data_IF_858026334643
#
_entry.id   IF_858026334643
#
_cell.length_a   1.000
_cell.length_b   1.000
_cell.length_c   1.000
_cell.angle_alpha   90.00
_cell.angle_beta   90.00
_cell.angle_gamma   90.00
#
_symmetry.space_group_name_H-M   'P 1'
#
loop_
_entity.id
_entity.type
_entity.pdbx_description
1 polymer ?
#
# COMPACT_ATOMS: atom_id res chain seq x y z
N UNK A 1 -5.54 -7.87 16.48
CA UNK A 1 -4.02 -8.26 16.26
C UNK A 1 -2.91 -6.90 16.21
N UNK A 2 -2.15 -7.02 16.33
CA UNK A 2 -1.12 -5.50 16.31
C UNK A 2 -0.05 -5.92 15.31
N UNK A 3 0.93 -4.78 14.97
CA UNK A 3 2.19 -4.96 14.02
C UNK A 3 3.16 -4.12 15.11
N UNK A 4 4.28 -5.19 15.18
CA UNK A 4 5.21 -4.12 16.08
C UNK A 4 6.03 -2.84 14.82
N UNK A 5 6.19 -2.07 14.97
CA UNK A 5 7.26 -1.34 14.08
C UNK A 5 8.19 -0.89 14.97
N UNK A 6 9.55 -1.10 14.54
CA UNK A 6 10.70 -0.82 15.69
C UNK A 6 11.81 -0.47 13.98
N UNK A 7 12.32 1.22 14.56
CA UNK A 7 13.74 1.32 14.02
C UNK A 7 14.54 0.53 13.04
N UNK A 8 15.05 -0.71 14.00
CA UNK A 8 15.60 -1.41 12.97
C UNK A 8 14.97 -2.10 12.09
N UNK A 9 14.26 -2.83 12.16
CA UNK A 9 13.01 -3.17 11.17
C UNK A 9 13.00 -2.35 10.01
N UNK A 10 12.26 -1.33 10.10
CA UNK A 10 11.88 0.00 9.46
C UNK A 10 13.65 -0.19 8.41
N UNK A 11 14.44 0.50 9.71
CA UNK A 11 15.87 0.62 8.39
C UNK A 11 16.16 -0.84 7.73
N UNK A 12 16.06 -1.99 8.48
CA UNK A 12 16.07 -2.96 7.40
C UNK A 12 15.43 -3.47 6.34
N UNK A 13 14.29 -3.22 6.30
CA UNK A 13 13.30 -3.17 5.09
C UNK A 13 13.97 -1.92 4.10
N UNK A 14 14.08 -0.85 4.45
CA UNK A 14 14.36 0.51 3.40
C UNK A 14 15.89 0.18 2.79
N UNK A 15 16.27 -0.62 3.79
CA UNK A 15 17.77 -0.90 2.98
C UNK A 15 17.70 -1.90 1.95
N UNK A 16 17.00 -2.89 2.32
CA UNK A 16 16.93 -4.28 1.74
C UNK A 16 16.14 -4.29 0.48
N UNK A 17 15.28 -3.35 0.83
CA UNK A 17 14.09 -3.39 -0.32
C UNK A 17 13.69 -1.86 -0.10
N UNK A 18 14.21 -0.99 -1.28
CA UNK A 18 14.47 0.74 -0.93
C UNK A 18 13.02 0.74 -2.18
N UNK A 19 12.27 0.10 -3.17
CA UNK A 19 11.23 0.09 -3.88
C UNK A 19 9.69 0.12 -3.22
N UNK A 20 9.86 -0.28 -1.89
CA UNK A 20 8.81 -0.16 -0.87
C UNK A 20 9.12 0.64 0.12
N UNK A 21 9.70 1.55 0.17
CA UNK A 21 10.71 2.29 1.24
C UNK A 21 9.00 3.23 1.87
N UNK A 22 8.76 4.05 0.66
CA UNK A 22 7.54 4.91 0.55
C UNK A 22 6.16 4.48 0.25
N UNK A 23 6.26 2.71 0.24
CA UNK A 23 4.75 2.42 -0.35
C UNK A 23 3.86 2.70 1.66
N UNK A 24 2.98 3.36 1.54
CA UNK A 24 1.93 3.37 3.05
C UNK A 24 2.01 2.06 3.51
N UNK A 25 2.19 1.83 4.64
CA UNK A 25 1.86 0.50 5.28
C UNK A 25 1.39 0.64 6.95
N UNK A 26 0.30 2.07 7.31
CA UNK A 26 0.24 1.90 8.25
C UNK A 26 -0.71 3.05 8.93
N UNK A 27 -1.50 3.64 9.28
CA UNK A 27 -2.03 4.83 9.33
C UNK A 27 -1.72 5.47 11.20
N UNK A 28 -1.18 6.28 11.43
CA UNK A 28 -1.31 7.31 12.19
C UNK A 28 -2.10 8.70 12.38
N UNK A 29 -3.11 8.90 13.14
CA UNK A 29 -3.76 9.99 13.64
C UNK A 29 -4.70 10.16 11.92
N UNK A 30 -5.26 8.86 11.09
CA UNK A 30 -5.95 9.43 10.22
C UNK A 30 -4.90 9.64 9.01
N UNK A 31 -3.74 9.51 8.85
CA UNK A 31 -3.02 9.59 7.87
C UNK A 31 -2.11 8.53 7.36
N UNK A 32 -2.09 8.12 6.10
CA UNK A 32 -1.06 6.82 5.71
C UNK A 32 0.34 7.47 5.68
N UNK A 33 1.20 6.35 6.55
CA UNK A 33 2.84 6.15 6.69
C UNK A 33 3.38 5.28 6.25
N UNK A 34 4.63 5.71 4.99
CA UNK A 34 5.44 4.88 4.85
C UNK A 34 6.42 4.64 5.19
N UNK A 35 7.04 2.98 4.99
CA UNK A 35 8.39 2.64 6.20
C UNK A 35 9.68 4.04 6.23
N UNK A 36 9.95 4.26 5.30
CA UNK A 36 10.81 6.02 5.19
C UNK A 36 10.07 7.27 6.18
N UNK A 37 8.93 7.51 5.96
CA UNK A 37 8.26 8.63 6.87
C UNK A 37 7.60 8.30 8.40
N UNK A 38 7.87 6.55 9.10
CA UNK A 38 8.05 6.16 9.75
C UNK A 38 9.61 6.56 10.84
N UNK A 39 10.30 6.44 10.16
CA UNK A 39 11.68 6.27 10.32
C UNK A 39 11.97 8.01 10.87
N UNK A 40 11.58 8.55 9.65
CA UNK A 40 11.88 10.20 9.85
C UNK A 40 11.00 10.82 10.85
N UNK A 41 9.73 10.50 10.98
CA UNK A 41 9.21 10.97 11.98
C UNK A 41 9.34 10.40 13.26
N UNK A 42 9.79 9.13 13.43
CA UNK A 42 10.40 8.33 14.57
C UNK A 42 8.91 7.55 15.43
N UNK A 43 8.50 6.85 14.53
CA UNK A 43 6.85 6.64 15.02
C UNK A 43 7.69 5.00 14.95
N UNK A 44 7.08 4.82 16.18
CA UNK A 44 7.54 3.10 16.58
C UNK A 44 6.70 2.33 17.28
N UNK A 45 6.76 1.80 17.79
CA UNK A 45 5.65 0.77 18.80
C UNK A 45 4.80 0.05 18.05
N UNK A 46 3.55 -0.70 18.92
CA UNK A 46 2.42 -1.39 18.34
C UNK A 46 0.95 -0.46 17.50
N UNK A 47 0.55 -1.22 16.39
CA UNK A 47 0.07 -0.44 15.71
C UNK A 47 -1.04 -1.56 15.28
N UNK A 48 -2.16 -1.22 15.43
CA UNK A 48 -3.05 -2.27 15.29
C UNK A 48 -3.44 -2.65 13.87
N UNK A 49 -4.10 -3.48 13.47
CA UNK A 49 -4.10 -3.85 11.99
C UNK A 49 -5.49 -2.60 11.48
N UNK A 50 -5.38 -2.38 10.50
CA UNK A 50 -6.13 -1.05 9.75
C UNK A 50 -6.93 -1.52 9.37
N UNK A 51 -8.58 -0.75 10.11
CA UNK A 51 -10.10 -1.28 9.70
C UNK A 51 -10.27 -1.51 8.22
N UNK A 52 -11.07 -1.74 7.89
CA UNK A 52 -11.63 -2.08 6.30
C UNK A 52 -11.27 -0.94 5.86
N UNK A 53 -12.23 0.68 6.24
CA UNK A 53 -12.27 2.14 5.37
C UNK A 53 -10.60 2.63 6.01
N UNK A 54 -9.95 2.11 6.71
CA UNK A 54 -8.49 2.49 6.92
C UNK A 54 -7.81 1.95 5.33
N UNK A 55 -8.25 0.57 5.06
CA UNK A 55 -7.43 -0.13 4.23
C UNK A 55 -7.72 0.48 2.85
N UNK A 56 -8.89 0.44 2.46
CA UNK A 56 -9.25 1.55 1.51
C UNK A 56 -8.14 2.92 1.29
N UNK A 57 -7.82 3.57 2.33
CA UNK A 57 -7.40 4.70 2.30
C UNK A 57 -6.25 4.63 2.18
N UNK A 58 -5.48 3.50 2.77
CA UNK A 58 -3.96 2.77 2.64
C UNK A 58 -3.62 2.62 1.12
N UNK A 59 -4.92 1.53 0.23
CA UNK A 59 -4.80 1.42 -1.13
C UNK A 59 -5.09 2.78 -1.99
N UNK A 60 -5.71 3.63 -1.97
CA UNK A 60 -5.80 5.01 -2.88
C UNK A 60 -4.50 5.50 -2.40
N UNK A 61 -3.59 5.95 -1.62
CA UNK A 61 -2.45 6.50 -1.56
C UNK A 61 -1.23 5.46 -2.11
N UNK A 62 -1.51 4.11 -1.85
CA UNK A 62 -0.86 3.77 -2.64
C UNK A 62 -0.78 3.81 -4.13
N UNK A 63 -2.07 3.88 -4.96
CA UNK A 63 -1.97 3.93 -6.31
C UNK A 63 -1.77 5.46 -6.79
N UNK A 64 -1.52 6.45 -5.92
CA UNK A 64 -1.64 7.90 -6.07
C UNK A 64 0.15 7.69 -6.23
N UNK A 65 0.64 6.87 -4.70
CA UNK A 65 1.57 7.16 -4.72
C UNK A 65 2.27 6.33 -6.34
N UNK A 66 1.96 5.04 -6.70
CA UNK A 66 2.23 4.76 -7.97
C UNK A 66 2.21 5.81 -9.24
N UNK A 67 1.09 6.29 -9.28
CA UNK A 67 0.75 7.40 -10.02
C UNK A 67 2.14 8.88 -9.85
N UNK A 68 2.64 8.67 -8.95
CA UNK A 68 3.41 10.40 -8.90
C UNK A 68 5.13 9.80 -9.36
N UNK A 69 5.32 8.43 -9.19
CA UNK A 69 6.55 8.26 -9.56
C UNK A 69 6.76 8.37 -11.61
N UNK A 70 7.92 9.11 -11.62
CA UNK A 70 8.41 9.51 -13.38
C UNK A 70 8.12 7.76 -14.22
N UNK A 71 8.37 8.54 -14.79
CA UNK A 71 8.25 7.73 -16.14
C UNK A 71 7.08 6.80 -16.57
N UNK A 72 6.59 5.97 -17.59
CA UNK A 72 5.72 5.23 -18.78
C UNK A 72 4.89 4.37 -17.50
N UNK A 73 3.17 4.83 -16.77
CA UNK A 73 3.11 3.34 -15.88
C UNK A 73 2.42 2.44 -16.73
N UNK A 74 3.09 1.28 -16.12
CA UNK A 74 2.70 -0.17 -16.61
C UNK A 74 1.41 -0.44 -16.78
N UNK A 75 0.78 -1.02 -17.89
CA UNK A 75 -0.51 -1.09 -18.01
C UNK A 75 -0.71 -3.10 -17.66
N UNK A 76 -1.60 -2.66 -16.51
CA UNK A 76 -2.16 -3.85 -15.56
C UNK A 76 -2.99 -4.64 -16.54
N UNK A 77 -2.40 -6.35 -16.71
CA UNK A 77 -3.20 -7.00 -17.36
C UNK A 77 -3.78 -8.30 -16.11
N UNK A 78 -5.50 -8.19 -16.70
CA UNK A 78 -6.50 -8.77 -15.89
C UNK A 78 -7.03 -10.27 -16.46
N UNK A 79 -6.88 -11.24 -16.28
CA UNK A 79 -7.57 -12.05 -16.93
C UNK A 79 -8.58 -12.34 -16.74
N UNK A 80 -9.95 -11.81 -17.13
CA UNK A 80 -11.13 -11.78 -16.82
C UNK A 80 -12.27 -12.32 -18.34
N UNK A 81 -12.93 -12.73 -18.14
CA UNK A 81 -14.00 -13.12 -18.98
C UNK A 81 -15.13 -12.13 -19.40
N UNK A 82 -15.07 -10.84 -18.90
CA UNK A 82 -15.73 -9.66 -19.12
C UNK A 82 -15.34 -8.46 -19.89
N UNK A 83 -14.30 -8.79 -20.93
CA UNK A 83 -13.47 -8.37 -22.07
C UNK A 83 -12.67 -7.06 -22.12
N UNK A 84 -12.70 -6.53 -20.85
CA UNK A 84 -11.79 -5.31 -20.79
C UNK A 84 -10.49 -6.10 -20.01
N UNK A 85 -9.44 -6.54 -20.86
CA UNK A 85 -7.94 -7.01 -19.86
C UNK A 85 -6.99 -6.53 -19.40
N UNK A 86 -7.38 -4.89 -19.74
CA UNK A 86 -6.13 -4.20 -18.99
C UNK A 86 -6.75 -2.68 -18.43
N UNK A 87 -6.17 -2.54 -17.73
CA UNK A 87 -5.70 -1.35 -16.77
C UNK A 87 -5.04 -0.66 -16.65
N UNK A 88 -5.03 0.74 -16.62
CA UNK A 88 -3.72 1.79 -16.27
C UNK A 88 -4.24 2.12 -14.20
N UNK A 89 -3.23 2.60 -14.30
CA UNK A 89 -3.33 2.90 -12.76
C UNK A 89 -4.27 4.41 -11.98
N UNK A 90 -4.62 4.88 -13.35
CA UNK A 90 -5.80 6.09 -13.31
C UNK A 90 -6.81 5.65 -13.19
N UNK A 91 -7.07 4.29 -13.74
CA UNK A 91 -8.49 3.76 -14.04
C UNK A 91 -8.58 2.85 -12.70
N UNK A 92 -7.52 1.94 -12.13
CA UNK A 92 -7.53 1.28 -10.92
C UNK A 92 -7.77 2.43 -9.64
N UNK A 93 -7.20 3.74 -9.73
CA UNK A 93 -7.64 4.64 -8.77
C UNK A 93 -9.17 4.64 -8.48
N UNK A 94 -9.77 5.16 -9.74
CA UNK A 94 -11.14 5.48 -9.99
C UNK A 94 -11.94 4.08 -9.17
N UNK A 95 -11.49 2.79 -9.76
CA UNK A 95 -12.32 1.53 -9.68
C UNK A 95 -12.07 1.59 -7.76
N UNK A 96 -11.10 1.96 -6.95
CA UNK A 96 -10.32 2.20 -5.74
C UNK A 96 -11.21 3.21 -4.97
N UNK A 97 -11.46 4.02 -5.33
CA UNK A 97 -12.30 5.47 -4.94
C UNK A 97 -13.75 5.93 -4.89
N UNK A 98 -13.79 5.05 -6.13
CA UNK A 98 -15.23 4.55 -6.28
C UNK A 98 -16.26 3.54 -5.37
N UNK A 99 -15.34 2.44 -4.88
CA UNK A 99 -14.99 1.06 -3.93
C UNK A 99 -16.16 -0.19 -4.99
N UNK A 100 -15.84 0.26 -5.81
CA UNK A 100 -16.59 -1.03 -6.84
C UNK A 100 -15.91 -2.37 -6.34
N UNK A 101 -16.61 -3.01 -7.06
CA UNK A 101 -16.07 -5.04 -6.55
C UNK A 101 -14.45 -5.27 -7.14
N UNK A 102 -14.31 -4.60 -8.28
CA UNK A 102 -13.23 -4.23 -8.46
C UNK A 102 -11.86 -3.60 -7.69
N UNK A 103 -12.12 -2.68 -7.49
CA UNK A 103 -11.50 -2.00 -6.06
C UNK A 103 -11.38 -2.27 -5.17
N UNK A 104 -12.62 -3.33 -4.26
CA UNK A 104 -12.40 -4.71 -3.24
C UNK A 104 -11.21 -5.52 -3.85
N UNK A 105 -11.27 -5.96 -4.76
CA UNK A 105 -10.12 -6.85 -5.07
C UNK A 105 -8.80 -6.55 -5.26
N UNK A 106 -8.40 -5.31 -5.67
CA UNK A 106 -6.85 -4.50 -5.45
C UNK A 106 -7.00 -4.24 -3.97
N UNK A 107 -8.00 -3.42 -2.99
CA UNK A 107 -7.40 -3.44 -1.44
C UNK A 107 -7.11 -5.04 -1.14
N UNK A 108 -7.91 -5.87 -1.13
CA UNK A 108 -7.79 -6.95 -0.78
C UNK A 108 -6.30 -7.84 -1.44
N UNK A 109 -5.55 -7.26 -2.03
CA UNK A 109 -4.34 -7.43 -3.03
C UNK A 109 -3.29 -7.07 -2.03
N UNK A 110 -3.81 -5.77 -1.70
CA UNK A 110 -2.69 -4.67 -1.05
C UNK A 110 -2.90 -5.17 0.48
N UNK A 111 -3.69 -5.40 0.54
CA UNK A 111 -3.22 -5.87 2.15
C UNK A 111 -2.79 -6.89 2.28
N UNK A 112 -2.36 -8.05 1.40
CA UNK A 112 -1.77 -9.20 1.29
C UNK A 112 -0.39 -8.47 1.04
N UNK A 113 -0.12 -7.67 0.61
CA UNK A 113 1.04 -7.13 0.00
C UNK A 113 1.73 -6.73 0.82
N UNK A 114 0.59 -5.45 1.70
CA UNK A 114 1.43 -4.84 2.95
C UNK A 114 1.65 -5.64 3.85
N UNK A 115 1.09 -6.74 4.38
CA UNK A 115 1.32 -8.07 5.06
C UNK A 115 3.04 -9.12 4.72
N UNK A 116 3.03 -9.03 3.46
CA UNK A 116 4.63 -9.45 3.17
C UNK A 116 5.25 -8.42 3.31
N UNK A 117 4.79 -6.99 2.96
CA UNK A 117 6.02 -5.84 3.85
C UNK A 117 6.59 -5.95 5.15
N UNK A 118 5.10 -6.29 6.38
CA UNK A 118 5.59 -6.28 7.25
C UNK A 118 6.33 -7.53 8.22
N UNK A 119 6.02 -8.60 7.31
CA UNK A 119 6.82 -9.66 7.24
C UNK A 119 8.40 -9.82 7.00
N UNK A 120 8.63 -8.82 5.74
CA UNK A 120 10.37 -8.07 5.82
C UNK A 120 10.79 -7.16 7.05
N UNK A 121 9.91 -6.92 7.87
CA UNK A 121 10.70 -5.99 8.66
C UNK A 121 10.85 -6.55 10.29
N UNK A 122 10.55 -8.43 10.40
CA UNK A 122 11.12 -8.72 11.42
C UNK A 122 12.47 -9.75 11.25
#
# INVERSE_FOLDING_TARGET
MAVRLSVWGLKKLVSQRPAVADVPIIIEREKPISAKDAISLRITGFFPMPTESQLWLLTEEYYKYLLSKPGPHPVIYRFCLDGKTSYTYEELLKEVENRTALGRELMMAYAKFREQILKWMR
#
